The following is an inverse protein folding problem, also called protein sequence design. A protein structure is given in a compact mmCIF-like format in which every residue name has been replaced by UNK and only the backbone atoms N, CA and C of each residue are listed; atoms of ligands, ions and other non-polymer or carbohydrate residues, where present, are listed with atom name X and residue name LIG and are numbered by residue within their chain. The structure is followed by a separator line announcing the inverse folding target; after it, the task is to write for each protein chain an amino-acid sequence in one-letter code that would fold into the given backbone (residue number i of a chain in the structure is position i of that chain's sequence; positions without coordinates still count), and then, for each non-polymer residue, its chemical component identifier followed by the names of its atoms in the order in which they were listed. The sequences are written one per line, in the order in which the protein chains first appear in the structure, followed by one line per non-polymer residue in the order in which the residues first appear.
data_IF_024474784504
#
_entry.id   IF_024474784504
#
_cell.length_a   1.000
_cell.length_b   1.000
_cell.length_c   1.000
_cell.angle_alpha   90.00
_cell.angle_beta   90.00
_cell.angle_gamma   90.00
#
_symmetry.space_group_name_H-M   'P 1'
#
loop_
_entity.id
_entity.type
_entity.pdbx_description
1 polymer ?
#
# COMPACT_ATOMS: atom_id res chain seq x y z
N UNK A 1 -48.81 24.91 50.81
CA UNK A 1 -48.39 24.37 50.57
C UNK A 1 -48.36 23.28 49.18
N UNK A 2 -47.62 23.72 48.39
CA UNK A 2 -47.80 23.00 46.79
C UNK A 2 -46.81 21.76 47.05
N UNK A 3 -47.08 20.79 46.20
CA UNK A 3 -46.90 19.48 46.29
C UNK A 3 -46.08 19.43 45.04
N UNK A 4 -44.49 18.68 45.11
CA UNK A 4 -43.67 19.09 44.18
C UNK A 4 -44.07 17.76 42.80
N UNK A 5 -43.58 18.02 41.37
CA UNK A 5 -44.51 16.57 40.70
C UNK A 5 -43.17 15.79 40.61
N UNK A 6 -43.82 14.97 40.57
CA UNK A 6 -43.33 13.65 40.34
C UNK A 6 -42.65 13.16 39.27
N UNK A 7 -41.29 12.37 39.35
CA UNK A 7 -40.67 11.87 38.30
C UNK A 7 -41.53 10.99 37.22
N UNK A 8 -42.14 11.15 35.76
CA UNK A 8 -42.70 10.27 35.53
C UNK A 8 -41.36 9.53 34.64
N UNK A 9 -41.98 8.00 35.58
CA UNK A 9 -41.21 6.95 34.69
C UNK A 9 -40.96 6.79 33.05
N UNK A 10 -39.66 6.55 32.97
CA UNK A 10 -39.43 6.65 31.51
C UNK A 10 -39.89 5.49 31.12
N UNK A 11 -40.98 4.90 29.87
CA UNK A 11 -41.54 3.80 29.04
C UNK A 11 -40.21 2.85 29.29
N UNK A 12 -40.95 1.54 29.27
CA UNK A 12 -39.54 0.76 28.55
C UNK A 12 -39.49 0.69 27.06
N UNK A 13 -38.06 1.10 26.81
CA UNK A 13 -37.94 1.11 25.43
C UNK A 13 -38.04 -0.50 24.52
N UNK A 14 -38.65 -0.66 23.95
CA UNK A 14 -39.12 -1.89 22.89
C UNK A 14 -38.03 -2.90 22.93
N UNK A 15 -38.04 -3.99 22.62
CA UNK A 15 -36.59 -4.48 22.51
C UNK A 15 -36.39 -4.85 21.04
N UNK A 16 -34.80 -4.11 20.86
CA UNK A 16 -34.23 -3.94 19.90
C UNK A 16 -34.32 -5.63 18.91
N UNK A 17 -33.94 -5.36 17.64
CA UNK A 17 -34.11 -6.43 16.81
C UNK A 17 -32.73 -7.32 16.49
N UNK A 18 -32.44 -8.01 17.60
CA UNK A 18 -31.49 -8.98 17.90
C UNK A 18 -31.21 -10.35 16.77
N UNK A 19 -30.41 -10.77 15.63
CA UNK A 19 -29.70 -11.46 15.59
C UNK A 19 -29.67 -12.65 16.24
N UNK A 20 -30.01 -13.60 16.97
CA UNK A 20 -29.97 -15.04 17.20
C UNK A 20 -28.94 -15.50 16.46
N UNK A 21 -27.75 -15.67 16.52
CA UNK A 21 -26.97 -16.45 15.91
C UNK A 21 -27.19 -18.12 17.31
N UNK A 22 -28.12 -19.17 16.60
CA UNK A 22 -28.04 -20.22 17.55
C UNK A 22 -26.64 -20.76 18.25
N UNK A 23 -25.85 -20.38 19.05
CA UNK A 23 -24.76 -21.34 19.20
C UNK A 23 -25.13 -22.21 19.96
N UNK A 24 -24.50 -23.51 19.97
CA UNK A 24 -24.53 -24.76 20.64
C UNK A 24 -24.92 -24.49 22.20
N UNK A 25 -26.07 -25.59 22.74
CA UNK A 25 -26.30 -25.42 23.97
C UNK A 25 -25.76 -24.78 24.74
N UNK A 26 -25.36 -23.68 25.73
CA UNK A 26 -24.34 -23.47 27.03
C UNK A 26 -23.59 -22.24 26.35
N UNK A 27 -23.54 -21.61 25.73
CA UNK A 27 -23.20 -20.55 25.29
C UNK A 27 -24.12 -19.34 25.52
N UNK A 28 -24.35 -18.41 26.20
CA UNK A 28 -25.12 -17.00 26.00
C UNK A 28 -24.55 -16.30 24.79
N UNK A 29 -25.94 -15.80 24.37
CA UNK A 29 -25.83 -15.19 22.86
C UNK A 29 -24.73 -13.91 22.74
N UNK A 30 -24.01 -14.30 22.21
CA UNK A 30 -23.27 -12.78 22.75
C UNK A 30 -23.94 -11.49 21.13
N UNK A 31 -24.72 -10.73 21.87
CA UNK A 31 -25.25 -9.74 20.86
C UNK A 31 -23.63 -9.31 20.36
N UNK A 32 -23.40 -9.30 19.05
CA UNK A 32 -21.98 -8.55 18.36
C UNK A 32 -22.87 -7.30 18.19
N UNK A 33 -22.31 -5.88 18.86
CA UNK A 33 -22.93 -4.87 18.50
C UNK A 33 -22.48 -4.56 16.87
N UNK A 34 -23.25 -4.66 16.09
CA UNK A 34 -23.28 -3.87 14.61
C UNK A 34 -22.77 -2.88 14.61
N UNK A 35 -21.76 -2.12 13.64
CA UNK A 35 -21.45 -1.07 14.02
C UNK A 35 -22.25 -0.07 13.20
N UNK A 36 -23.05 1.04 13.89
CA UNK A 36 -23.85 1.44 13.58
C UNK A 36 -23.64 3.40 13.25
N UNK A 37 -21.55 3.20 13.34
CA UNK A 37 -20.98 4.77 13.56
C UNK A 37 -20.74 5.09 12.06
N UNK A 38 -20.10 5.97 11.11
CA UNK A 38 -19.17 6.10 10.68
C UNK A 38 -17.87 5.53 11.40
N UNK A 39 -17.43 6.21 12.61
CA UNK A 39 -16.63 5.73 13.49
C UNK A 39 -16.38 4.76 13.22
N UNK A 40 -17.02 3.64 13.63
CA UNK A 40 -16.94 2.24 13.99
C UNK A 40 -16.59 1.63 12.39
N UNK A 41 -17.02 2.58 11.42
CA UNK A 41 -16.47 1.78 9.98
C UNK A 41 -15.04 2.65 9.79
N UNK A 42 -14.31 3.13 10.09
CA UNK A 42 -13.36 3.44 9.68
C UNK A 42 -12.58 2.79 10.70
N UNK A 43 -12.55 2.51 12.10
CA UNK A 43 -11.93 1.71 12.96
C UNK A 43 -11.73 0.26 11.98
N UNK A 44 -12.99 -0.06 11.57
CA UNK A 44 -13.18 -2.06 11.00
C UNK A 44 -11.89 -1.69 9.85
N UNK A 45 -11.96 -0.48 9.00
CA UNK A 45 -11.03 -0.43 8.10
C UNK A 45 -9.87 -0.31 7.92
N UNK A 46 -9.67 0.56 8.67
CA UNK A 46 -8.08 0.56 9.45
C UNK A 46 -7.54 -0.74 10.39
N UNK A 47 -8.63 -1.52 10.65
CA UNK A 47 -8.13 -3.02 11.16
C UNK A 47 -7.88 -4.33 10.05
N UNK A 48 -9.04 -4.32 8.70
CA UNK A 48 -8.52 -4.89 7.95
C UNK A 48 -7.29 -4.55 6.86
N UNK A 49 -6.98 -3.02 6.95
CA UNK A 49 -5.76 -2.48 6.27
C UNK A 49 -4.51 -3.14 7.16
N UNK A 50 -4.68 -2.90 8.44
CA UNK A 50 -3.52 -3.73 9.59
C UNK A 50 -3.38 -5.20 8.74
N UNK A 51 -4.27 -5.88 8.89
CA UNK A 51 -4.40 -7.53 8.94
C UNK A 51 -3.69 -7.62 7.22
N UNK A 52 -4.28 -7.10 6.33
CA UNK A 52 -3.80 -7.40 5.11
C UNK A 52 -2.21 -7.27 5.04
N UNK A 53 -1.61 -5.77 6.08
CA UNK A 53 -0.06 -5.45 5.94
C UNK A 53 0.63 -7.24 6.55
N UNK A 54 -0.51 -7.16 7.53
CA UNK A 54 0.49 -8.82 8.56
C UNK A 54 0.35 -9.49 7.58
N UNK A 55 -0.12 -9.97 6.48
CA UNK A 55 -0.52 -11.26 5.87
C UNK A 55 0.69 -10.56 4.73
N UNK A 56 0.85 -9.86 4.06
CA UNK A 56 1.92 -9.36 3.08
C UNK A 56 3.34 -9.49 4.09
N UNK A 57 3.32 -9.50 4.71
CA UNK A 57 4.85 -9.60 5.47
C UNK A 57 5.00 -10.87 6.19
N UNK A 58 4.06 -12.01 6.08
CA UNK A 58 3.92 -13.15 6.29
C UNK A 58 4.32 -13.09 5.07
N UNK A 59 3.27 -13.72 3.87
CA UNK A 59 3.93 -13.97 2.43
C UNK A 59 5.30 -13.71 2.17
N UNK A 60 5.54 -12.59 2.78
CA UNK A 60 7.74 -12.30 2.14
C UNK A 60 8.39 -12.85 2.77
N UNK A 61 7.61 -13.14 4.22
CA UNK A 61 8.70 -14.28 4.98
C UNK A 61 8.81 -15.57 4.50
N UNK A 62 7.75 -15.69 4.29
CA UNK A 62 7.66 -17.70 3.56
C UNK A 62 8.06 -17.46 2.34
N UNK A 63 8.33 -16.39 1.55
CA UNK A 63 9.27 -16.53 0.02
C UNK A 63 10.65 -16.72 0.44
N UNK A 64 11.10 -15.57 1.61
CA UNK A 64 12.81 -16.02 1.97
C UNK A 64 13.06 -16.88 2.29
N UNK A 65 11.84 -17.54 3.44
CA UNK A 65 12.29 -18.98 4.07
C UNK A 65 12.79 -19.86 2.98
N UNK A 66 11.63 -19.83 1.88
CA UNK A 66 11.88 -21.00 1.05
C UNK A 66 13.01 -21.25 0.44
N UNK A 67 13.35 -19.61 -0.39
CA UNK A 67 14.44 -19.42 -0.86
C UNK A 67 15.85 -19.98 0.04
N UNK A 68 15.91 -19.90 1.02
CA UNK A 68 16.94 -20.21 2.03
C UNK A 68 16.66 -21.62 1.96
N UNK A 69 15.43 -22.20 2.47
CA UNK A 69 15.42 -23.68 1.97
C UNK A 69 16.49 -24.78 1.27
N UNK A 70 16.07 -23.94 -0.19
CA UNK A 70 16.22 -24.28 -1.59
C UNK A 70 17.89 -23.91 -1.63
N UNK A 71 18.42 -23.10 -0.61
CA UNK A 71 20.31 -22.76 -0.58
C UNK A 71 20.59 -23.30 0.28
N UNK A 72 19.96 -23.67 1.08
CA UNK A 72 20.71 -24.26 2.13
C UNK A 72 21.11 -26.00 2.15
N UNK A 73 22.40 -26.33 2.20
CA UNK A 73 22.28 -27.78 1.86
C UNK A 73 22.56 -28.42 3.43
N UNK A 74 22.46 -27.48 4.40
CA UNK A 74 22.67 -28.51 6.16
C UNK A 74 21.41 -28.75 6.17
N UNK A 75 21.44 -30.14 6.80
CA UNK A 75 19.99 -31.05 7.01
C UNK A 75 19.83 -30.70 8.56
N UNK A 76 20.22 -30.13 9.48
CA UNK A 76 19.61 -29.22 10.74
C UNK A 76 19.08 -28.03 10.28
N UNK A 77 19.68 -27.30 9.79
CA UNK A 77 18.99 -26.09 9.25
C UNK A 77 18.14 -26.41 8.51
N UNK A 78 17.76 -26.92 7.61
CA UNK A 78 16.75 -27.63 6.84
C UNK A 78 15.19 -27.78 7.64
N UNK A 79 15.69 -28.60 8.70
CA UNK A 79 14.49 -29.52 10.18
C UNK A 79 14.47 -28.01 10.31
N UNK A 80 15.05 -27.39 11.18
CA UNK A 80 15.05 -25.81 11.76
C UNK A 80 13.65 -24.68 10.79
N UNK A 81 14.18 -24.65 9.36
CA UNK A 81 13.68 -23.93 8.65
C UNK A 81 11.82 -24.37 8.28
N UNK A 82 11.90 -25.89 8.35
CA UNK A 82 10.16 -26.26 8.13
C UNK A 82 9.36 -26.01 9.07
N UNK A 83 10.07 -26.40 10.58
CA UNK A 83 9.66 -25.85 11.74
C UNK A 83 9.17 -24.46 12.18
N UNK A 84 9.63 -23.78 11.51
CA UNK A 84 9.69 -22.07 10.67
C UNK A 84 8.56 -22.14 10.18
N UNK A 85 8.45 -22.45 8.86
CA UNK A 85 7.21 -22.60 7.80
C UNK A 85 6.16 -22.77 8.47
N UNK A 86 5.90 -23.85 9.40
CA UNK A 86 4.72 -24.69 9.38
C UNK A 86 4.23 -23.42 10.50
N UNK A 87 4.71 -23.25 11.50
CA UNK A 87 4.23 -21.96 12.49
C UNK A 87 3.89 -20.44 11.38
N UNK A 88 4.49 -20.52 10.15
CA UNK A 88 4.27 -19.47 9.60
C UNK A 88 2.98 -19.67 9.13
N UNK A 89 2.50 -20.73 8.41
CA UNK A 89 1.76 -21.15 7.84
C UNK A 89 0.41 -21.62 9.29
N UNK A 90 0.55 -21.45 10.00
CA UNK A 90 -0.38 -21.39 10.79
C UNK A 90 -1.11 -20.32 11.06
N UNK A 91 0.01 -18.79 11.54
CA UNK A 91 -0.31 -17.87 11.47
C UNK A 91 -0.86 -17.30 10.42
N UNK A 92 -0.68 -17.42 9.22
CA UNK A 92 -1.39 -17.21 7.59
C UNK A 92 -2.68 -17.35 7.95
N UNK A 93 -3.26 -19.01 8.31
CA UNK A 93 -4.42 -19.30 8.35
C UNK A 93 -5.40 -18.37 9.25
N UNK A 94 -4.93 -17.95 10.82
CA UNK A 94 -5.53 -17.24 11.25
C UNK A 94 -5.69 -15.68 10.93
N UNK A 95 -4.37 -15.17 10.33
CA UNK A 95 -4.71 -13.97 9.42
C UNK A 95 -5.98 -14.04 8.49
N UNK A 96 -5.98 -14.92 7.52
CA UNK A 96 -7.08 -15.07 6.76
C UNK A 96 -8.31 -14.73 7.39
N UNK A 97 -8.54 -15.47 8.34
CA UNK A 97 -10.09 -16.13 9.31
C UNK A 97 -10.35 -14.37 9.83
N UNK A 98 -9.37 -14.30 10.16
CA UNK A 98 -9.98 -12.47 11.37
C UNK A 98 -9.75 -11.54 10.28
N UNK A 99 -9.52 -11.79 8.76
CA UNK A 99 -10.03 -10.73 7.78
C UNK A 99 -11.37 -11.28 7.06
N UNK A 100 -11.89 -12.54 7.25
CA UNK A 100 -13.08 -13.14 6.61
C UNK A 100 -13.69 -12.63 7.88
N UNK A 101 -13.57 -12.64 9.08
CA UNK A 101 -14.60 -12.19 10.26
C UNK A 101 -15.07 -10.82 10.34
N UNK A 102 -13.47 -9.97 10.04
CA UNK A 102 -13.60 -8.77 9.37
C UNK A 102 -14.47 -7.80 8.48
N UNK A 103 -14.19 -8.47 7.51
CA UNK A 103 -15.43 -8.25 6.36
C UNK A 103 -17.01 -8.79 6.58
N UNK A 104 -17.01 -9.68 7.37
CA UNK A 104 -18.56 -10.13 7.49
C UNK A 104 -19.06 -8.86 8.84
N UNK A 105 -18.23 -8.66 9.53
CA UNK A 105 -18.54 -7.16 10.12
C UNK A 105 -18.95 -6.19 9.24
N UNK A 106 -17.90 -5.98 8.42
CA UNK A 106 -18.59 -4.90 7.64
C UNK A 106 -19.78 -5.27 7.13
N UNK A 107 -19.84 -6.25 5.88
CA UNK A 107 -20.95 -6.18 5.37
C UNK A 107 -21.88 -6.14 6.16
N UNK A 108 -21.91 -7.25 7.62
CA UNK A 108 -23.59 -6.32 8.28
C UNK A 108 -23.54 -5.08 8.68
N UNK A 109 -22.38 -4.33 9.14
CA UNK A 109 -22.60 -2.91 9.36
C UNK A 109 -23.46 -1.99 8.24
N UNK A 110 -22.54 -2.36 6.92
CA UNK A 110 -23.49 -1.52 6.14
C UNK A 110 -25.14 -1.99 5.53
N UNK A 111 -25.21 -3.14 5.71
CA UNK A 111 -26.77 -3.74 6.14
C UNK A 111 -27.58 -3.57 6.54
N UNK A 112 -27.36 -2.83 7.94
CA UNK A 112 -27.83 -2.47 9.37
C UNK A 112 -28.29 -1.04 8.97
N UNK A 113 -26.76 -0.33 8.39
CA UNK A 113 -27.30 0.94 7.70
C UNK A 113 -28.12 1.39 7.13
N UNK A 114 -28.23 0.61 6.06
CA UNK A 114 -29.28 0.74 5.10
C UNK A 114 -30.58 0.28 5.61
N UNK A 115 -30.92 -0.73 6.31
CA UNK A 115 -31.71 -1.53 7.05
C UNK A 115 -32.82 -0.43 7.79
N UNK A 116 -31.58 0.68 8.41
CA UNK A 116 -32.21 1.87 9.12
C UNK A 116 -32.96 3.21 8.54
N UNK A 117 -32.52 3.00 7.23
CA UNK A 117 -32.91 4.31 6.39
C UNK A 117 -34.47 4.00 5.80
N UNK A 118 -34.61 2.43 6.18
CA UNK A 118 -35.97 1.98 5.83
C UNK A 118 -36.99 1.53 6.84
N UNK A 119 -37.51 2.59 7.28
CA UNK A 119 -38.30 2.90 7.93
C UNK A 119 -39.54 3.77 6.86
N UNK A 120 -40.98 2.86 6.80
CA UNK A 120 -41.78 3.65 6.15
C UNK A 120 -42.10 4.48 6.22
N UNK A 121 -41.37 5.78 6.26
CA UNK A 121 -42.21 6.99 6.26
C UNK A 121 -43.50 6.99 5.73
N UNK A 122 -44.46 6.15 6.33
CA UNK A 122 -45.69 6.48 5.93
C UNK A 122 -46.31 8.36 5.49
N UNK A 123 -46.04 8.85 3.61
CA UNK A 123 -46.48 9.18 3.51
C UNK A 123 -47.88 9.39 3.31
N UNK A 124 -48.47 10.10 4.34
CA UNK A 124 -49.77 10.37 3.72
C UNK A 124 -50.10 10.83 2.52
N UNK A 125 -50.97 9.89 1.57
CA UNK A 125 -51.22 9.94 0.21
C UNK A 125 -51.20 10.88 -0.73
N UNK A 126 -49.85 11.49 -1.37
CA UNK A 126 -49.74 12.43 -2.56
C UNK A 126 -50.48 11.56 -3.82
N UNK A 127 -51.31 12.47 -4.29
CA UNK A 127 -52.21 11.51 -5.65
C UNK A 127 -51.09 11.51 -6.76
N UNK A 128 -51.40 10.84 -7.28
CA UNK A 128 -49.82 10.19 -8.61
C UNK A 128 -50.30 11.74 -9.45
N UNK A 129 -50.83 12.37 -9.33
CA UNK A 129 -50.87 14.07 -10.29
C UNK A 129 -50.37 14.78 -9.33
N UNK A 130 -50.14 14.71 -8.40
CA UNK A 130 -48.77 15.54 -7.35
C UNK A 130 -47.83 15.40 -6.92
N UNK A 131 -47.27 13.74 -7.68
CA UNK A 131 -45.98 13.54 -7.04
C UNK A 131 -45.56 13.60 -9.01
N UNK A 132 -46.20 13.33 -9.97
CA UNK A 132 -45.61 13.86 -11.12
C UNK A 132 -45.64 15.58 -11.16
N UNK A 133 -46.33 16.52 -10.51
CA UNK A 133 -46.27 17.70 -10.40
C UNK A 133 -45.18 18.35 -9.40
N UNK A 134 -44.88 17.65 -8.25
CA UNK A 134 -43.76 17.62 -7.97
C UNK A 134 -42.36 17.54 -8.39
N UNK A 135 -42.34 16.67 -9.00
CA UNK A 135 -41.43 15.92 -9.83
C UNK A 135 -41.08 16.62 -11.01
N UNK A 136 -41.55 17.11 -12.10
CA UNK A 136 -41.64 18.25 -12.62
C UNK A 136 -41.10 19.52 -12.35
N UNK A 137 -42.09 19.75 -10.88
CA UNK A 137 -41.03 21.44 -10.65
C UNK A 137 -39.86 20.95 -9.78
N UNK A 138 -39.73 19.83 -9.07
CA UNK A 138 -38.32 19.87 -8.86
C UNK A 138 -36.78 19.89 -9.85
N UNK A 139 -37.44 19.42 -11.19
CA UNK A 139 -36.59 18.81 -11.99
C UNK A 139 -35.96 20.58 -12.94
N UNK A 140 -37.27 21.58 -12.80
CA UNK A 140 -37.09 22.63 -13.49
C UNK A 140 -36.57 23.87 -12.26
N UNK A 141 -36.82 23.61 -11.29
CA UNK A 141 -36.58 24.08 -10.35
C UNK A 141 -34.89 24.33 -9.77
N UNK A 142 -35.01 22.83 -9.17
CA UNK A 142 -33.63 22.55 -8.61
C UNK A 142 -32.42 21.95 -9.56
N UNK A 143 -32.71 20.62 -10.44
CA UNK A 143 -31.95 20.08 -11.22
C UNK A 143 -31.87 20.92 -12.68
N UNK A 144 -32.55 21.39 -13.28
CA UNK A 144 -31.80 22.47 -14.10
C UNK A 144 -31.40 23.30 -14.02
N UNK A 145 -31.21 24.06 -13.09
CA UNK A 145 -30.56 25.16 -12.42
C UNK A 145 -29.38 24.98 -11.97
N UNK A 146 -28.88 23.54 -11.38
CA UNK A 146 -27.99 23.09 -11.18
C UNK A 146 -27.27 21.89 -12.01
N UNK A 147 -27.52 21.58 -13.10
CA UNK A 147 -26.85 21.24 -14.50
C UNK A 147 -26.35 22.10 -15.48
N UNK A 148 -27.25 23.57 -15.32
CA UNK A 148 -26.90 24.71 -16.08
C UNK A 148 -25.20 24.92 -15.33
N UNK A 149 -25.49 25.41 -14.13
CA UNK A 149 -24.35 26.20 -12.80
C UNK A 149 -23.07 24.79 -13.51
N UNK A 150 -23.22 23.37 -13.08
CA UNK A 150 -22.16 22.84 -13.42
C UNK A 150 -21.23 22.79 -14.75
N UNK A 151 -22.40 22.55 -15.61
CA UNK A 151 -21.98 22.76 -16.83
C UNK A 151 -21.13 24.18 -17.83
N UNK A 152 -21.59 24.86 -16.95
CA UNK A 152 -20.52 26.17 -16.96
C UNK A 152 -19.72 26.37 -16.34
N UNK A 153 -19.46 25.90 -15.08
CA UNK A 153 -17.96 25.52 -14.73
C UNK A 153 -17.30 24.56 -15.15
N UNK A 154 -17.69 23.63 -16.01
CA UNK A 154 -16.75 22.96 -16.53
C UNK A 154 -16.38 23.57 -17.75
N UNK A 155 -17.32 24.43 -18.56
CA UNK A 155 -16.73 25.32 -19.58
C UNK A 155 -15.81 26.47 -19.14
N UNK A 156 -15.71 27.08 -18.17
CA UNK A 156 -14.90 28.23 -17.81
C UNK A 156 -13.80 27.09 -17.09
N UNK A 157 -14.02 26.29 -16.59
CA UNK A 157 -12.02 25.20 -16.35
C UNK A 157 -11.67 24.86 -17.21
N UNK A 158 -12.17 24.66 -18.80
CA UNK A 158 -11.68 24.37 -19.70
C UNK A 158 -11.33 25.64 -20.63
N UNK A 159 -11.36 26.72 -20.45
CA UNK A 159 -11.30 28.12 -20.57
C UNK A 159 -9.68 28.79 -20.04
N UNK A 160 -9.42 28.25 -19.47
CA UNK A 160 -7.87 28.71 -18.99
C UNK A 160 -6.88 28.01 -19.68
N UNK A 161 -5.84 29.19 -19.97
CA UNK A 161 -5.24 28.78 -20.90
C UNK A 161 -3.56 27.63 -20.47
N UNK A 162 -3.44 26.91 -20.83
CA UNK A 162 -1.77 26.64 -20.97
C UNK A 162 -1.27 26.71 -19.41
N UNK A 163 -0.08 25.73 -19.41
CA UNK A 163 1.03 25.11 -18.14
C UNK A 163 1.04 26.58 -17.87
N UNK A 164 1.35 27.28 -16.28
CA UNK A 164 2.35 28.52 -16.75
C UNK A 164 3.28 28.84 -17.18
N UNK A 165 4.30 29.80 -17.71
CA UNK A 165 5.51 29.84 -18.47
C UNK A 165 6.37 29.39 -17.54
N UNK A 166 6.28 29.84 -15.92
CA UNK A 166 7.46 29.56 -14.93
C UNK A 166 7.30 27.40 -14.94
N UNK A 167 6.86 26.65 -15.10
CA UNK A 167 6.60 25.72 -15.32
C UNK A 167 7.50 25.01 -16.33
N UNK A 168 7.33 25.60 -17.63
CA UNK A 168 8.32 25.59 -19.02
C UNK A 168 9.40 25.83 -19.01
N UNK A 169 9.76 26.65 -18.11
CA UNK A 169 11.13 27.54 -17.67
C UNK A 169 11.55 26.31 -17.55
N UNK A 170 11.15 25.75 -15.72
CA UNK A 170 11.75 24.78 -15.25
C UNK A 170 11.95 23.47 -16.03
N UNK A 171 11.10 23.29 -16.59
CA UNK A 171 11.27 22.05 -17.53
C UNK A 171 12.69 22.20 -18.39
N UNK A 172 12.62 23.48 -18.87
CA UNK A 172 13.63 23.85 -19.76
C UNK A 172 15.32 23.86 -19.32
N UNK A 173 15.41 24.29 -18.04
CA UNK A 173 16.46 24.15 -16.68
C UNK A 173 16.86 22.89 -16.40
N UNK A 174 15.87 21.81 -16.28
CA UNK A 174 15.93 20.72 -16.02
C UNK A 174 16.51 19.79 -16.97
N UNK A 175 16.42 20.07 -18.30
CA UNK A 175 16.80 19.45 -19.40
C UNK A 175 18.17 19.77 -19.77
N UNK A 176 18.47 21.35 -19.56
CA UNK A 176 19.69 21.84 -19.42
C UNK A 176 20.96 21.12 -18.25
N UNK A 177 20.37 20.75 -17.50
CA UNK A 177 20.87 20.16 -16.34
C UNK A 177 21.63 18.52 -16.56
N UNK A 178 20.13 18.32 -17.21
CA UNK A 178 20.56 16.48 -17.87
C UNK A 178 21.58 16.43 -19.08
N UNK A 179 21.65 17.41 -19.97
CA UNK A 179 22.60 17.74 -21.20
C UNK A 179 23.77 17.99 -20.21
N UNK A 180 23.91 18.49 -19.52
CA UNK A 180 25.06 19.06 -19.27
C UNK A 180 25.89 17.56 -18.33
N UNK A 181 24.93 16.78 -17.56
CA UNK A 181 25.55 15.44 -17.03
C UNK A 181 25.72 14.29 -17.80
N UNK A 182 24.84 14.36 -18.98
CA UNK A 182 25.17 13.63 -19.96
C UNK A 182 26.63 13.55 -20.51
N UNK A 183 26.90 14.88 -20.93
CA UNK A 183 28.57 15.49 -21.25
C UNK A 183 29.69 15.19 -20.14
N UNK A 184 29.55 15.15 -19.27
CA UNK A 184 30.18 14.97 -18.45
C UNK A 184 30.71 13.27 -18.46
N UNK A 185 29.62 12.39 -18.21
CA UNK A 185 29.29 10.94 -18.61
C UNK A 185 30.11 10.72 -19.73
N UNK A 186 29.83 10.76 -20.26
CA UNK A 186 30.75 10.65 -21.96
C UNK A 186 32.15 10.80 -21.95
N UNK A 187 32.61 11.65 -20.95
CA UNK A 187 34.04 12.06 -21.18
C UNK A 187 34.46 11.47 -19.28
N UNK A 188 34.07 10.82 -18.86
CA UNK A 188 34.24 9.97 -17.58
C UNK A 188 34.50 8.81 -18.23
N UNK A 189 33.44 8.40 -19.32
CA UNK A 189 33.38 7.10 -19.71
C UNK A 189 34.85 6.66 -20.95
N UNK A 190 34.88 7.54 -21.50
CA UNK A 190 36.32 7.90 -22.31
C UNK A 190 37.81 7.75 -21.67
N UNK A 191 37.28 9.05 -20.53
CA UNK A 191 38.74 8.63 -19.83
C UNK A 191 38.48 7.03 -19.09
N UNK A 192 38.14 6.28 -18.25
CA UNK A 192 37.84 5.30 -17.82
C UNK A 192 38.21 4.21 -18.96
N UNK A 193 37.59 4.21 -19.90
CA UNK A 193 38.00 3.39 -21.16
C UNK A 193 39.45 3.69 -21.33
N UNK A 194 40.37 4.85 -21.28
CA UNK A 194 41.65 4.85 -21.64
C UNK A 194 42.51 4.48 -20.38
N UNK A 195 41.91 4.40 -19.14
CA UNK A 195 42.42 4.19 -17.84
C UNK A 195 42.63 2.59 -17.66
N UNK A 196 41.44 1.53 -18.26
CA UNK A 196 41.50 0.31 -18.58
C UNK A 196 42.15 0.04 -19.58
N UNK A 197 42.31 0.50 -20.82
CA UNK A 197 43.59 0.42 -21.87
C UNK A 197 44.92 0.29 -21.72
N UNK A 198 45.22 1.31 -20.82
CA UNK A 198 46.47 1.42 -20.06
C UNK A 198 46.56 0.43 -18.94
N UNK A 199 45.78 0.05 -18.18
CA UNK A 199 46.27 -1.38 -17.34
C UNK A 199 46.38 -2.39 -17.83
N UNK A 200 45.27 -2.55 -19.04
CA UNK A 200 45.91 -3.81 -20.07
C UNK A 200 46.86 -3.98 -20.48
N UNK A 201 47.39 -2.53 -21.34
CA UNK A 201 48.67 -2.66 -21.68
C UNK A 201 49.59 -3.02 -20.98
N UNK A 202 50.07 -2.21 -20.13
CA UNK A 202 50.95 -2.24 -18.75
C UNK A 202 50.91 -4.17 -18.03
N UNK A 203 49.79 -4.16 -18.00
CA UNK A 203 49.65 -6.20 -17.24
C UNK A 203 50.37 -6.73 -18.31
N UNK A 204 50.13 -6.46 -19.51
CA UNK A 204 50.59 -7.58 -20.58
C UNK A 204 52.20 -7.05 -21.33
N UNK A 205 52.56 -5.56 -21.01
CA UNK A 205 54.23 -5.28 -21.07
C UNK A 205 54.73 -6.23 -19.91
N UNK A 206 54.33 -6.03 -18.62
CA UNK A 206 55.07 -6.54 -17.70
C UNK A 206 55.21 -8.13 -17.47
N UNK A 207 54.70 -8.51 -18.45
CA UNK A 207 54.59 -10.38 -18.76
C UNK A 207 55.59 -10.73 -19.76
N UNK A 208 55.82 -9.86 -20.49
CA UNK A 208 56.97 -9.89 -21.02
C UNK A 208 58.75 -9.57 -21.30
N UNK A 209 58.65 -9.29 -19.99
CA UNK A 209 60.30 -9.04 -19.50
C UNK A 209 60.96 -9.96 -19.33
N UNK A 210 62.30 -10.00 -20.13
CA UNK A 210 63.22 -11.13 -20.07
C UNK A 210 63.68 -10.95 -18.90
N UNK A 211 64.09 -12.11 -17.86
CA UNK A 211 65.00 -12.35 -16.73
C UNK A 211 66.35 -11.86 -17.28
N UNK A 212 66.52 -10.95 -16.66
CA UNK A 212 67.96 -10.24 -17.89
C UNK A 212 69.02 -11.11 -16.01
N UNK A 213 69.40 -11.86 -16.54
CA UNK A 213 70.77 -13.09 -16.33
C UNK A 213 71.34 -12.86 -15.33
N UNK A 214 71.71 -13.11 -13.95
CA UNK A 214 72.79 -12.78 -12.88
C UNK A 214 73.70 -13.38 -13.78
N UNK A 215 74.79 -12.39 -14.09
CA UNK A 215 76.26 -12.81 -14.71
C UNK A 215 77.02 -13.06 -13.63
N UNK A 216 77.66 -14.31 -13.73
CA UNK A 216 79.00 -15.08 -13.15
C UNK A 216 80.06 -14.08 -12.98
N UNK A 217 80.90 -13.46 -11.87
CA UNK A 217 81.88 -13.44 -11.57
C UNK A 217 83.13 -14.27 -11.68
N UNK A 218 83.77 -14.67 -12.53
CA UNK A 218 85.03 -15.35 -12.52
C UNK A 218 85.90 -15.05 -11.82
N UNK A 219 86.81 -15.55 -11.18
CA UNK A 219 88.33 -14.96 -10.19
C UNK A 219 89.18 -14.21 -10.97
N UNK A 220 89.87 -13.16 -11.33
CA UNK A 220 90.67 -12.96 -12.10
C UNK A 220 92.41 -13.16 -10.44
N UNK A 221 92.96 -13.81 -11.33
CA UNK A 221 94.27 -14.30 -10.63
C UNK A 221 95.33 -13.12 -10.84
N UNK A 222 95.99 -12.69 -10.06
CA UNK A 222 96.86 -11.70 -10.33
C UNK A 222 98.25 -12.29 -9.52
N UNK A 223 99.10 -12.86 -10.69
CA UNK A 223 100.27 -13.28 -10.26
C UNK A 223 101.46 -12.22 -10.03
N UNK A 224 101.85 -12.46 -8.52
CA UNK A 224 103.08 -11.53 -8.53
C UNK A 224 104.31 -12.16 -8.29
N UNK A 225 105.48 -12.43 -9.23
CA UNK A 225 106.86 -13.18 -8.49
C UNK A 225 107.76 -12.15 -8.75
N UNK A 226 108.51 -11.83 -7.48
CA UNK A 226 109.84 -12.48 -7.63
C UNK A 226 110.16 -11.03 -6.25
#
# INVERSE_FOLDING_TARGET
MQQPPTPQAAAPSGPAPSVLIQGTPGTQPTSLPIPRTARDLDALNTRRNELSNQLQSVDSRRSKLLSQLKQTGDPTAIKGLEARLSLLDARQLQLESDIAQTGQQLSGASAGMIATTSEPVFYGGFSSKQVMALSILSIIFVLFPLAVGVGRAIWRRSAKPAVPPAALTETAQRLERLESSIDAIAVEVERISEGQRFVTKLLSEGQSAPMIGSGQRAPETVRAAK
#
